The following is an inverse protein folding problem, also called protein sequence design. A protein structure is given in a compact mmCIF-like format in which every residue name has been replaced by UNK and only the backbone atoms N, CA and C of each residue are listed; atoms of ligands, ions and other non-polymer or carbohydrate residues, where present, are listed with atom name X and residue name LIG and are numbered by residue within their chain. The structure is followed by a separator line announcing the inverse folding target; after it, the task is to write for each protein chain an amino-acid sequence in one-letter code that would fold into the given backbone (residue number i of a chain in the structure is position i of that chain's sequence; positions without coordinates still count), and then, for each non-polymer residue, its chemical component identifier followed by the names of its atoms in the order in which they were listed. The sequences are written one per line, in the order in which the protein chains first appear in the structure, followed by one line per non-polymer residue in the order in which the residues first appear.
data_IF_135023295281
#
_entry.id   IF_135023295281
#
_cell.length_a   1.000
_cell.length_b   1.000
_cell.length_c   1.000
_cell.angle_alpha   90.00
_cell.angle_beta   90.00
_cell.angle_gamma   90.00
#
_symmetry.space_group_name_H-M   'P 1'
#
loop_
_entity.id
_entity.type
_entity.pdbx_description
1 polymer ?
#
# COMPACT_ATOMS: atom_id res chain seq x y z
N UNK A 1 -40.85 -3.02 4.73
CA UNK A 1 -41.06 -1.65 5.26
C UNK A 1 -42.35 -1.22 5.50
N UNK A 2 -43.36 -2.13 5.34
CA UNK A 2 -44.87 -1.51 5.57
C UNK A 2 -44.85 -1.58 7.10
N UNK A 3 -45.07 -2.90 7.32
CA UNK A 3 -44.71 -3.41 8.81
C UNK A 3 -43.88 -2.24 9.68
N UNK A 4 -43.13 -1.96 9.70
CA UNK A 4 -42.20 -0.93 10.46
C UNK A 4 -42.93 0.12 10.47
N UNK A 5 -43.46 1.11 9.49
CA UNK A 5 -43.96 2.22 9.12
C UNK A 5 -45.37 2.24 10.08
N UNK A 6 -46.01 1.61 9.93
CA UNK A 6 -47.07 1.41 10.50
C UNK A 6 -47.35 0.83 12.28
N UNK A 7 -45.81 0.48 12.62
CA UNK A 7 -45.17 0.24 13.86
C UNK A 7 -44.79 1.19 14.62
N UNK A 8 -43.97 2.38 13.74
CA UNK A 8 -43.41 3.86 13.94
C UNK A 8 -45.28 4.65 14.04
N UNK A 9 -45.96 4.45 13.35
CA UNK A 9 -47.35 5.43 13.38
C UNK A 9 -47.50 4.64 14.58
N UNK A 10 -48.21 3.95 14.77
CA UNK A 10 -49.12 3.39 15.76
C UNK A 10 -48.31 3.53 17.15
N UNK A 11 -47.04 3.19 17.49
CA UNK A 11 -46.44 4.13 18.13
C UNK A 11 -46.28 5.74 18.53
N UNK A 12 -46.91 6.34 17.66
CA UNK A 12 -46.69 7.92 18.49
C UNK A 12 -45.78 8.68 16.92
N UNK A 13 -45.39 8.35 16.32
CA UNK A 13 -44.52 8.94 15.35
C UNK A 13 -45.62 9.67 14.26
N UNK A 14 -45.19 10.75 14.14
CA UNK A 14 -45.89 11.57 13.23
C UNK A 14 -45.64 11.05 11.71
N UNK A 15 -46.94 10.26 11.03
CA UNK A 15 -47.01 10.08 9.67
C UNK A 15 -46.63 10.93 8.32
N UNK A 16 -45.95 12.27 9.38
CA UNK A 16 -46.06 13.05 8.17
C UNK A 16 -44.18 13.46 8.49
N UNK A 17 -43.85 13.08 9.52
CA UNK A 17 -42.54 12.78 9.91
C UNK A 17 -41.28 12.20 8.59
N UNK A 18 -40.13 13.53 8.34
CA UNK A 18 -39.39 13.30 6.73
C UNK A 18 -38.75 11.89 6.98
N UNK A 19 -38.51 10.77 6.07
CA UNK A 19 -38.28 9.80 6.22
C UNK A 19 -37.54 9.12 4.92
N UNK A 20 -36.63 8.34 4.84
CA UNK A 20 -35.60 7.93 3.62
C UNK A 20 -35.36 6.44 4.09
N UNK A 21 -34.89 5.98 2.90
CA UNK A 21 -34.32 4.59 2.32
C UNK A 21 -33.77 4.71 1.25
N UNK A 22 -32.30 4.32 2.01
CA UNK A 22 -30.98 4.23 1.67
C UNK A 22 -30.50 2.54 1.00
N UNK A 23 -30.18 2.94 -0.15
CA UNK A 23 -29.60 1.20 -0.45
C UNK A 23 -28.13 1.68 -0.98
N UNK A 24 -27.72 0.63 -0.73
CA UNK A 24 -25.99 0.09 -1.37
C UNK A 24 -25.08 2.00 -1.41
N UNK A 25 -25.64 2.08 0.33
CA UNK A 25 -24.71 3.53 1.28
C UNK A 25 -22.83 3.36 0.99
N UNK A 26 -22.92 4.63 0.77
CA UNK A 26 -21.16 4.61 0.45
C UNK A 26 -20.49 3.86 -0.87
N UNK A 27 -21.48 3.76 -1.41
CA UNK A 27 -21.07 2.80 -2.98
C UNK A 27 -21.45 3.82 -3.84
N UNK A 28 -20.27 3.71 -5.10
CA UNK A 28 -21.16 5.14 -6.26
C UNK A 28 -23.13 5.21 -7.12
N UNK A 29 -23.10 3.75 -6.87
CA UNK A 29 -24.44 2.96 -7.06
C UNK A 29 -25.71 3.49 -5.88
N UNK A 30 -25.49 4.46 -4.82
CA UNK A 30 -25.88 4.57 -3.82
C UNK A 30 -27.22 5.44 -4.36
N UNK A 31 -28.39 4.66 -3.76
CA UNK A 31 -29.88 5.09 -4.32
C UNK A 31 -30.33 5.84 -2.76
N UNK A 32 -31.04 6.71 -2.97
CA UNK A 32 -31.86 7.15 -1.59
C UNK A 32 -33.15 7.91 -2.18
N UNK A 33 -34.54 7.14 -1.51
CA UNK A 33 -35.69 7.31 -1.78
C UNK A 33 -36.10 8.04 -1.04
N UNK A 34 -37.05 9.65 -0.78
CA UNK A 34 -37.28 10.77 0.43
C UNK A 34 -38.85 10.61 0.24
N UNK A 35 -39.44 10.44 1.51
CA UNK A 35 -41.06 10.51 1.41
C UNK A 35 -41.63 10.80 2.89
N UNK A 36 -42.58 11.60 3.02
CA UNK A 36 -43.39 11.16 4.52
C UNK A 36 -43.03 9.72 4.95
N UNK A 37 -43.16 9.81 6.46
CA UNK A 37 -43.01 8.27 6.79
C UNK A 37 -44.02 7.59 6.32
N UNK A 38 -45.33 8.02 6.17
CA UNK A 38 -46.70 7.26 5.79
C UNK A 38 -46.37 7.05 4.36
N UNK A 39 -45.89 7.60 3.38
CA UNK A 39 -45.70 7.71 1.62
C UNK A 39 -45.07 6.81 1.76
N UNK A 40 -43.53 6.87 2.50
CA UNK A 40 -42.46 5.71 2.31
C UNK A 40 -42.22 4.82 1.76
N UNK A 41 -43.44 4.09 1.43
CA UNK A 41 -43.38 2.27 1.60
C UNK A 41 -44.04 2.44 -0.24
N UNK A 42 -44.75 3.70 -0.34
CA UNK A 42 -45.59 3.39 -1.98
C UNK A 42 -44.18 3.90 -2.45
N UNK A 43 -43.54 5.21 -2.15
CA UNK A 43 -42.16 6.14 -2.67
C UNK A 43 -41.03 4.86 -2.88
N UNK A 44 -40.70 3.94 -2.31
CA UNK A 44 -39.68 2.87 -2.25
C UNK A 44 -40.48 1.99 -3.38
N UNK A 45 -41.53 1.47 -3.28
CA UNK A 45 -41.81 0.66 -3.82
C UNK A 45 -41.90 0.92 -5.52
N UNK A 46 -42.13 2.49 -5.91
CA UNK A 46 -42.52 2.97 -7.22
C UNK A 46 -41.26 3.04 -7.50
N UNK A 47 -40.04 3.31 -6.73
CA UNK A 47 -38.33 3.70 -6.88
C UNK A 47 -38.23 2.03 -7.48
N UNK A 48 -38.35 0.93 -7.38
CA UNK A 48 -37.70 -0.30 -7.27
C UNK A 48 -36.32 0.00 -6.70
N UNK A 49 -36.78 0.18 -5.53
CA UNK A 49 -35.70 0.06 -4.80
C UNK A 49 -35.50 -1.52 -3.98
N UNK A 50 -34.40 -2.11 -3.94
CA UNK A 50 -34.38 -3.54 -3.51
C UNK A 50 -33.64 -3.96 -2.21
N UNK A 51 -33.79 -4.88 -1.36
CA UNK A 51 -33.18 -4.67 0.19
C UNK A 51 -31.69 -5.49 -0.24
N UNK A 52 -30.80 -5.14 0.41
CA UNK A 52 -30.51 -4.31 1.99
C UNK A 52 -30.77 -3.12 1.53
N UNK A 53 -31.42 -1.96 2.63
CA UNK A 53 -31.12 -0.83 2.81
C UNK A 53 -31.59 -0.11 4.26
N UNK A 54 -31.37 0.75 4.52
CA UNK A 54 -31.26 2.03 5.94
C UNK A 54 -32.45 2.30 5.54
N UNK A 55 -33.41 2.71 6.83
CA UNK A 55 -34.06 3.37 6.84
C UNK A 55 -33.86 4.34 7.69
N UNK A 56 -34.10 6.05 7.20
CA UNK A 56 -33.91 6.87 8.36
C UNK A 56 -35.24 7.36 8.46
N UNK A 57 -35.78 7.42 9.98
CA UNK A 57 -36.78 8.73 10.38
C UNK A 57 -36.47 9.97 11.24
N UNK A 58 -36.55 10.87 10.72
CA UNK A 58 -36.55 12.63 11.45
C UNK A 58 -35.78 13.62 10.62
N UNK A 59 -36.41 14.64 11.01
CA UNK A 59 -35.91 16.02 10.24
C UNK A 59 -34.67 16.21 9.57
N UNK A 60 -33.57 15.29 10.30
CA UNK A 60 -32.95 15.23 9.20
C UNK A 60 -32.69 14.74 7.61
N UNK A 61 -33.78 13.97 7.44
CA UNK A 61 -34.23 13.20 6.07
C UNK A 61 -34.90 14.31 5.35
N UNK A 62 -35.50 15.28 5.74
CA UNK A 62 -35.33 16.70 4.78
C UNK A 62 -34.12 17.33 4.36
N UNK A 63 -32.83 17.11 4.85
CA UNK A 63 -31.42 18.00 3.94
C UNK A 63 -31.40 16.97 2.87
N UNK A 64 -30.93 17.74 2.18
CA UNK A 64 -30.57 17.26 0.34
C UNK A 64 -28.96 17.09 0.66
N UNK A 65 -28.70 16.02 1.20
CA UNK A 65 -26.83 16.02 1.59
C UNK A 65 -26.33 15.72 0.21
N UNK A 66 -27.06 15.42 -0.97
CA UNK A 66 -26.89 15.24 -2.23
C UNK A 66 -26.25 16.49 -2.68
N UNK A 67 -25.29 17.23 -2.37
CA UNK A 67 -24.08 18.08 -2.87
C UNK A 67 -22.99 17.60 -2.59
N UNK A 68 -22.59 16.04 -2.91
CA UNK A 68 -21.10 15.84 -3.20
C UNK A 68 -21.38 16.81 -4.63
N UNK A 69 -20.25 18.30 -4.45
CA UNK A 69 -19.59 18.82 -5.39
C UNK A 69 -19.08 18.20 -6.08
N UNK A 70 -19.34 17.64 -7.86
CA UNK A 70 -19.18 16.75 -8.54
C UNK A 70 -17.78 16.90 -8.69
N UNK A 71 -17.13 15.79 -8.08
CA UNK A 71 -15.60 15.99 -8.13
C UNK A 71 -14.83 16.12 -9.65
N UNK A 72 -14.09 16.02 -10.07
CA UNK A 72 -13.51 16.27 -11.78
C UNK A 72 -13.32 14.98 -12.54
N UNK A 73 -13.87 13.73 -11.67
CA UNK A 73 -13.68 12.69 -12.16
C UNK A 73 -15.56 11.74 -11.67
N UNK A 74 -16.42 12.68 -11.63
CA UNK A 74 -17.92 12.34 -11.43
C UNK A 74 -18.13 11.56 -12.34
N UNK A 75 -18.76 10.83 -12.56
CA UNK A 75 -19.22 9.52 -13.52
C UNK A 75 -18.65 8.93 -14.63
N UNK A 76 -17.17 9.17 -13.89
CA UNK A 76 -15.74 8.01 -14.40
C UNK A 76 -15.84 6.89 -14.00
N UNK A 77 -15.65 5.58 -14.16
CA UNK A 77 -15.12 4.62 -13.76
C UNK A 77 -13.48 4.43 -14.16
N UNK A 78 -12.94 4.15 -13.00
CA UNK A 78 -11.34 4.16 -12.64
C UNK A 78 -11.43 2.57 -12.53
N UNK A 79 -10.58 1.35 -13.63
CA UNK A 79 -9.69 0.27 -12.99
C UNK A 79 -8.78 0.45 -12.55
N UNK A 80 -8.36 0.20 -11.00
CA UNK A 80 -7.16 0.41 -10.47
C UNK A 80 -6.25 -1.28 -10.67
N UNK A 81 -5.16 -1.56 -10.77
CA UNK A 81 -4.02 -2.44 -10.31
C UNK A 81 -3.27 -1.77 -9.52
N UNK A 82 -2.39 -3.18 -8.74
CA UNK A 82 -1.36 -2.80 -7.56
C UNK A 82 -1.85 -3.78 -6.09
N UNK A 83 -0.53 -3.86 -5.48
CA UNK A 83 -0.53 -4.58 -4.25
C UNK A 83 -1.91 -3.52 -3.86
N UNK A 84 -2.56 -4.19 -2.33
CA UNK A 84 -3.92 -4.02 -1.79
C UNK A 84 -3.30 -2.72 -1.26
N UNK A 85 -1.88 -2.46 -0.97
CA UNK A 85 -1.89 -1.13 -0.21
C UNK A 85 -2.05 0.24 -0.93
N UNK A 86 -1.41 -0.34 -2.25
CA UNK A 86 -1.15 1.06 -3.27
C UNK A 86 -2.26 1.03 -3.67
N UNK A 87 -2.84 0.11 -4.25
CA UNK A 87 -4.39 -0.02 -5.07
C UNK A 87 -5.33 0.53 -3.99
N UNK A 88 -5.37 0.55 -2.64
CA UNK A 88 -6.54 1.09 -1.68
C UNK A 88 -6.20 2.45 -1.45
N UNK A 89 -5.17 2.92 -1.37
CA UNK A 89 -4.67 4.68 -1.38
C UNK A 89 -5.23 5.11 -2.67
N UNK A 90 -4.81 4.74 -4.06
CA UNK A 90 -5.58 5.31 -5.20
C UNK A 90 -6.82 5.17 -5.30
N UNK A 91 -7.42 4.17 -5.17
CA UNK A 91 -8.94 4.34 -4.80
C UNK A 91 -9.63 5.25 -3.97
N UNK A 92 -8.95 5.27 -2.60
CA UNK A 92 -9.53 6.17 -1.90
C UNK A 92 -9.75 7.90 -2.76
N UNK A 93 -8.08 8.41 -3.13
CA UNK A 93 -8.10 9.40 -3.64
C UNK A 93 -8.70 9.51 -5.02
N UNK A 94 -9.46 8.49 -5.86
CA UNK A 94 -10.26 8.63 -7.07
C UNK A 94 -11.55 9.13 -6.76
N UNK A 95 -11.58 7.65 -5.25
CA UNK A 95 -13.60 8.06 -4.73
C UNK A 95 -13.90 10.00 -4.51
N UNK A 96 -12.69 10.73 -3.96
CA UNK A 96 -12.96 11.59 -3.27
C UNK A 96 -13.45 12.62 -4.41
N UNK A 97 -12.18 12.58 -5.59
CA UNK A 97 -12.68 13.02 -6.74
C UNK A 97 -13.98 13.01 -7.71
N UNK A 98 -14.46 11.99 -6.96
CA UNK A 98 -15.96 11.34 -7.62
C UNK A 98 -15.93 10.13 -8.26
N UNK A 99 -15.05 9.88 -8.78
CA UNK A 99 -14.70 8.23 -9.76
C UNK A 99 -15.74 7.24 -8.82
N UNK A 100 -15.82 6.22 -10.07
CA UNK A 100 -16.02 5.07 -9.30
C UNK A 100 -14.70 4.42 -9.67
N UNK A 101 -14.36 3.51 -8.34
CA UNK A 101 -13.61 3.03 -8.81
C UNK A 101 -13.70 1.23 -8.47
N UNK A 102 -13.16 0.55 -9.08
CA UNK A 102 -12.95 -0.95 -9.66
C UNK A 102 -11.53 -1.63 -9.53
N UNK A 103 -11.46 -2.85 -8.45
CA UNK A 103 -9.77 -3.14 -8.66
C UNK A 103 -10.10 -4.47 -9.43
N UNK A 104 -9.15 -4.03 -10.63
CA UNK A 104 -9.13 -4.53 -12.16
C UNK A 104 -8.47 -5.68 -11.83
N UNK A 105 -7.29 -5.47 -11.16
CA UNK A 105 -6.55 -6.98 -10.83
C UNK A 105 -5.66 -6.45 -9.08
N UNK A 106 -4.80 -7.74 -8.47
CA UNK A 106 -4.28 -7.19 -7.37
C UNK A 106 -2.47 -7.90 -7.88
N UNK A 107 -1.89 -7.18 -7.55
CA UNK A 107 -0.38 -7.61 -7.41
C UNK A 107 -0.08 -8.30 -5.99
N UNK A 108 0.33 -9.53 -6.22
CA UNK A 108 1.01 -10.65 -5.33
C UNK A 108 2.09 -10.67 -4.65
N UNK A 109 3.28 -10.17 -3.86
CA UNK A 109 4.66 -10.59 -3.57
C UNK A 109 4.60 -12.39 -2.93
N UNK A 110 5.50 -13.03 -4.12
CA UNK A 110 5.04 -14.12 -3.79
C UNK A 110 6.54 -14.21 -3.10
N UNK A 111 7.37 -14.83 -2.12
CA UNK A 111 8.61 -15.67 -1.48
C UNK A 111 8.91 -16.16 -2.47
N UNK A 112 10.11 -16.32 -2.61
CA UNK A 112 11.38 -17.53 -3.35
C UNK A 112 11.74 -18.60 -2.30
N UNK A 113 11.98 -19.14 -3.09
CA UNK A 113 13.04 -20.46 -1.76
C UNK A 113 14.06 -19.14 -0.79
N UNK A 114 13.94 -19.46 0.01
CA UNK A 114 14.62 -18.71 0.97
C UNK A 114 16.66 -18.72 1.97
N UNK A 115 16.58 -19.70 1.07
CA UNK A 115 17.85 -20.86 1.61
C UNK A 115 19.12 -19.95 1.48
N UNK A 116 19.40 -19.52 0.79
CA UNK A 116 20.21 -18.46 -0.01
C UNK A 116 20.47 -17.15 0.83
N UNK A 117 19.23 -16.32 1.46
CA UNK A 117 19.55 -15.56 2.42
C UNK A 117 19.58 -16.04 3.98
N UNK A 118 18.77 -17.63 4.41
CA UNK A 118 19.09 -18.10 5.51
C UNK A 118 21.20 -18.17 5.55
N UNK A 119 21.29 -19.30 4.47
CA UNK A 119 22.73 -19.12 4.42
C UNK A 119 23.48 -17.91 4.83
N UNK A 120 23.36 -16.36 3.88
CA UNK A 120 23.99 -15.52 4.04
C UNK A 120 24.02 -15.08 5.83
N UNK A 121 22.84 -15.32 6.59
CA UNK A 121 22.42 -15.17 8.08
C UNK A 121 23.51 -15.76 8.56
N UNK A 122 23.80 -17.04 8.60
CA UNK A 122 24.65 -17.44 9.18
C UNK A 122 26.23 -16.95 8.70
N UNK A 123 26.47 -16.36 8.20
CA UNK A 123 28.00 -15.14 8.38
C UNK A 123 27.77 -14.26 7.56
N UNK A 124 27.14 -13.49 8.47
CA UNK A 124 26.77 -11.82 8.35
C UNK A 124 28.44 -11.06 8.27
N UNK A 125 29.05 -11.67 8.81
CA UNK A 125 30.30 -10.81 9.14
C UNK A 125 31.32 -11.01 7.55
N UNK A 126 30.63 -11.52 6.58
CA UNK A 126 31.60 -11.42 5.61
C UNK A 126 30.99 -10.31 4.39
N UNK A 127 30.01 -9.61 5.10
CA UNK A 127 29.63 -8.42 4.46
C UNK A 127 29.63 -7.06 4.83
N UNK A 128 29.83 -6.22 4.12
CA UNK A 128 29.68 -4.68 4.64
C UNK A 128 28.90 -3.90 4.40
N UNK A 129 28.05 -4.00 3.34
CA UNK A 129 26.67 -3.84 3.17
C UNK A 129 25.59 -4.13 3.16
N UNK A 130 24.56 -3.87 2.90
CA UNK A 130 23.22 -4.60 2.73
C UNK A 130 22.14 -3.18 1.78
N UNK A 131 22.43 -3.43 0.61
CA UNK A 131 21.46 -2.52 -0.18
C UNK A 131 20.21 -3.08 -0.76
N UNK A 132 19.61 -2.52 -0.30
CA UNK A 132 17.88 -2.52 -0.58
C UNK A 132 16.97 -1.79 -1.98
N UNK A 133 16.47 -2.66 -3.27
CA UNK A 133 16.45 -1.95 -3.84
C UNK A 133 14.75 -1.48 -4.01
N UNK A 134 14.16 -1.78 -2.68
CA UNK A 134 12.36 -1.92 -2.48
C UNK A 134 12.27 -1.90 -1.06
N UNK A 135 11.59 -1.20 -0.95
CA UNK A 135 10.51 -1.60 0.60
C UNK A 135 10.11 -3.22 0.74
N UNK A 136 9.42 -3.80 0.01
CA UNK A 136 9.16 -5.37 0.29
C UNK A 136 10.71 -6.13 0.19
N UNK A 137 11.58 -6.08 -0.49
CA UNK A 137 12.68 -6.41 -0.03
C UNK A 137 13.03 -6.14 1.71
N UNK A 138 13.59 -5.01 1.95
CA UNK A 138 13.49 -4.52 3.09
C UNK A 138 13.03 -5.16 4.15
N UNK A 139 10.81 -5.56 4.00
CA UNK A 139 10.52 -6.62 4.90
C UNK A 139 10.79 -7.69 4.89
N UNK A 140 10.81 -8.51 3.92
CA UNK A 140 11.04 -9.61 3.56
C UNK A 140 12.13 -10.13 4.47
N UNK A 141 13.43 -9.17 4.29
CA UNK A 141 14.91 -9.50 4.75
C UNK A 141 15.06 -9.46 6.24
N UNK A 142 14.13 -8.45 7.33
CA UNK A 142 13.62 -8.16 8.49
C UNK A 142 12.52 -9.27 8.71
N UNK A 143 11.63 -9.68 8.36
CA UNK A 143 10.87 -11.23 8.42
C UNK A 143 11.53 -12.21 8.85
N UNK A 144 12.21 -12.58 7.73
CA UNK A 144 13.06 -14.15 8.01
C UNK A 144 14.07 -13.94 8.95
N UNK A 145 14.67 -12.33 9.39
CA UNK A 145 15.69 -12.82 10.61
C UNK A 145 14.93 -12.88 11.48
N UNK A 146 14.00 -12.72 11.72
CA UNK A 146 12.80 -12.85 12.92
C UNK A 146 12.77 -14.19 13.33
N UNK A 147 12.25 -14.64 11.77
CA UNK A 147 11.63 -16.30 11.53
C UNK A 147 12.60 -17.22 12.05
N UNK A 148 14.05 -16.79 11.52
CA UNK A 148 15.39 -17.57 11.84
C UNK A 148 15.75 -17.23 12.97
N UNK A 149 15.84 -16.74 14.25
CA UNK A 149 15.74 -16.09 15.58
C UNK A 149 17.20 -15.39 15.00
N UNK A 150 17.62 -14.89 14.05
CA UNK A 150 18.73 -14.18 13.60
C UNK A 150 18.81 -12.39 14.72
N UNK A 151 19.77 -12.36 15.24
CA UNK A 151 19.52 -11.27 16.51
C UNK A 151 20.06 -9.88 15.68
N UNK A 152 19.04 -9.02 15.36
CA UNK A 152 19.61 -7.56 15.36
C UNK A 152 21.07 -6.93 15.51
N UNK A 153 21.40 -7.21 16.51
CA UNK A 153 22.93 -6.71 17.10
C UNK A 153 23.72 -7.37 15.80
N UNK A 154 23.49 -8.17 15.75
CA UNK A 154 24.74 -9.12 14.43
C UNK A 154 24.86 -7.78 13.19
N UNK A 155 23.69 -7.16 12.99
CA UNK A 155 23.80 -5.77 11.82
C UNK A 155 24.81 -4.93 12.35
N UNK A 156 25.23 -4.84 13.24
CA UNK A 156 26.12 -3.33 13.61
C UNK A 156 27.20 -3.40 12.96
N UNK A 157 27.61 -3.89 12.46
CA UNK A 157 29.13 -3.63 11.45
C UNK A 157 28.64 -3.41 10.38
N UNK A 158 27.39 -3.46 9.62
CA UNK A 158 26.60 -3.84 8.62
C UNK A 158 26.45 -2.38 8.18
N UNK A 159 27.06 -1.41 7.18
CA UNK A 159 25.84 -0.50 6.15
C UNK A 159 25.22 -0.85 5.54
N UNK A 160 24.27 0.25 5.06
CA UNK A 160 22.46 0.08 4.49
C UNK A 160 22.98 0.91 3.49
N UNK A 161 22.37 0.97 2.46
CA UNK A 161 21.72 1.59 0.84
C UNK A 161 20.45 1.19 0.85
N UNK A 162 19.33 2.67 0.22
CA UNK A 162 18.48 1.99 -0.48
C UNK A 162 18.46 2.75 -1.90
N UNK A 163 17.49 2.49 -2.32
CA UNK A 163 17.57 2.87 -3.87
C UNK A 163 16.57 4.67 -3.50
N UNK A 164 15.56 4.27 -2.78
CA UNK A 164 15.37 5.94 -2.39
C UNK A 164 14.47 6.08 -1.28
N UNK A 165 14.13 7.06 -0.95
CA UNK A 165 13.53 7.65 0.15
C UNK A 165 12.58 6.90 0.77
N UNK A 166 11.72 6.24 -0.21
CA UNK A 166 10.69 5.03 0.45
C UNK A 166 10.89 4.36 0.96
N UNK A 167 12.13 3.84 0.45
CA UNK A 167 12.98 2.35 1.31
C UNK A 167 13.69 2.65 2.34
N UNK A 168 13.87 3.80 2.19
CA UNK A 168 15.02 4.64 3.64
C UNK A 168 13.92 4.67 4.82
N UNK A 169 13.00 5.36 4.72
CA UNK A 169 11.73 5.35 5.52
C UNK A 169 11.22 4.48 6.18
N UNK A 170 11.25 3.40 5.34
CA UNK A 170 11.03 2.03 5.93
C UNK A 170 11.70 1.32 6.55
N UNK A 171 13.33 1.35 6.44
CA UNK A 171 14.27 1.43 7.37
C UNK A 171 14.31 1.73 8.40
N UNK A 172 14.24 2.85 8.62
CA UNK A 172 14.45 4.05 9.47
C UNK A 172 13.27 3.77 10.54
N UNK A 173 11.71 3.49 10.30
CA UNK A 173 10.73 2.78 10.84
C UNK A 173 10.77 1.50 11.74
N UNK A 174 12.32 0.64 11.33
CA UNK A 174 12.81 -0.36 11.70
C UNK A 174 14.00 -0.16 12.82
N UNK A 175 13.99 1.23 12.66
CA UNK A 175 15.51 1.75 13.76
C UNK A 175 16.68 1.90 12.92
N UNK A 176 17.04 1.43 11.62
CA UNK A 176 18.19 1.43 10.93
C UNK A 176 18.30 2.52 10.23
N UNK A 177 18.88 3.56 10.14
CA UNK A 177 19.23 4.44 9.13
C UNK A 177 20.15 4.57 8.05
N UNK A 178 19.67 4.58 6.97
CA UNK A 178 20.50 4.13 5.47
C UNK A 178 22.11 5.02 5.76
N UNK A 179 22.74 4.59 5.02
CA UNK A 179 24.77 5.49 5.28
C UNK A 179 24.22 5.77 3.90
N UNK A 180 23.39 5.07 2.70
CA UNK A 180 23.48 5.72 1.34
C UNK A 180 22.31 5.83 1.17
N UNK A 181 21.84 6.99 0.61
CA UNK A 181 20.73 7.33 -0.52
C UNK A 181 21.18 7.74 -1.93
N UNK A 182 20.57 7.80 -2.65
CA UNK A 182 20.94 8.07 -3.94
C UNK A 182 20.29 9.58 -4.25
N UNK A 183 20.89 10.51 -4.73
CA UNK A 183 19.53 12.30 -5.46
C UNK A 183 18.68 11.48 -5.95
N UNK A 184 18.41 10.82 -6.93
CA UNK A 184 17.78 10.12 -8.07
C UNK A 184 17.66 8.83 -7.68
N UNK A 185 16.23 8.32 -7.43
CA UNK A 185 15.41 7.37 -6.39
C UNK A 185 15.28 6.14 -8.18
N UNK A 186 16.85 5.80 -8.65
CA UNK A 186 17.09 4.89 -9.62
C UNK A 186 17.65 3.76 -9.55
N UNK A 187 17.42 2.21 -9.68
CA UNK A 187 18.66 1.46 -9.38
C UNK A 187 19.71 1.88 -10.33
N UNK A 188 20.27 2.58 -11.32
CA UNK A 188 21.62 3.01 -11.75
C UNK A 188 22.46 4.16 -11.13
N UNK A 189 21.36 5.13 -10.32
CA UNK A 189 21.71 6.06 -9.34
C UNK A 189 21.97 5.38 -8.35
N UNK A 190 21.33 4.33 -7.62
CA UNK A 190 21.81 3.63 -6.64
C UNK A 190 23.39 3.06 -6.57
N UNK A 191 23.65 2.35 -8.11
CA UNK A 191 24.40 1.71 -8.51
C UNK A 191 25.82 2.59 -8.19
N UNK A 192 25.40 3.87 -9.76
CA UNK A 192 26.44 4.83 -9.47
C UNK A 192 27.23 5.34 -8.37
N UNK A 193 26.04 5.97 -7.82
CA UNK A 193 26.39 6.95 -6.23
C UNK A 193 27.09 5.91 -5.59
N UNK A 194 26.76 4.86 -5.23
CA UNK A 194 27.33 3.79 -4.18
C UNK A 194 29.03 3.68 -4.16
N UNK A 195 29.17 3.42 -5.53
CA UNK A 195 30.08 3.07 -5.58
C UNK A 195 31.33 4.11 -5.72
N UNK A 196 30.93 5.57 -5.91
CA UNK A 196 31.26 6.30 -5.90
C UNK A 196 31.60 7.03 -4.22
N UNK A 197 30.80 6.76 -3.59
CA UNK A 197 30.91 6.42 -1.99
C UNK A 197 31.93 5.47 -1.11
N UNK A 198 32.06 4.49 -1.74
CA UNK A 198 32.58 3.49 -1.70
C UNK A 198 34.22 3.65 -1.68
N UNK A 199 34.13 4.22 -3.15
CA UNK A 199 35.57 5.12 -3.40
C UNK A 199 36.37 5.72 -2.15
N UNK A 200 35.67 6.98 -2.35
CA UNK A 200 35.99 8.48 -1.57
C UNK A 200 36.12 7.68 0.18
N UNK A 201 35.37 6.67 0.50
CA UNK A 201 35.90 5.86 1.51
C UNK A 201 36.59 5.28 2.02
N UNK A 202 37.28 5.26 1.02
CA UNK A 202 38.71 4.29 0.91
C UNK A 202 38.22 2.42 0.15
N UNK A 203 36.81 2.52 0.72
CA UNK A 203 36.24 1.19 0.22
C UNK A 203 36.61 0.53 -0.80
N UNK A 204 37.88 0.04 -1.09
CA UNK A 204 38.58 -0.65 -2.50
C UNK A 204 37.99 -1.68 -3.29
N UNK A 205 37.12 -1.31 -4.48
CA UNK A 205 36.84 -2.99 -5.19
C UNK A 205 38.00 -4.12 -5.01
N UNK A 206 37.66 -4.69 -5.11
CA UNK A 206 38.26 -6.06 -5.76
C UNK A 206 39.14 -6.81 -4.63
N UNK A 207 39.67 -6.35 -3.39
CA UNK A 207 40.01 -7.38 -2.54
C UNK A 207 39.75 -7.09 -0.74
N UNK A 208 39.95 -8.53 -0.57
CA UNK A 208 39.13 -9.21 0.83
C UNK A 208 39.08 -8.72 2.10
N UNK A 209 39.62 -6.87 2.22
CA UNK A 209 39.72 -6.15 3.43
C UNK A 209 38.15 -5.48 3.08
N UNK A 210 37.67 -5.28 2.08
CA UNK A 210 36.48 -4.57 2.49
C UNK A 210 34.96 -5.36 2.61
N UNK A 211 35.12 -6.14 2.54
CA UNK A 211 33.65 -7.43 2.98
C UNK A 211 32.99 -7.43 1.60
N UNK A 212 31.87 -8.46 0.96
CA UNK A 212 31.28 -8.22 0.20
C UNK A 212 29.79 -7.67 0.38
N UNK A 213 28.99 -7.44 -0.85
CA UNK A 213 27.76 -6.80 -0.45
C UNK A 213 26.61 -7.53 -0.86
N UNK A 214 25.90 -7.51 -0.01
CA UNK A 214 24.34 -8.21 0.70
C UNK A 214 23.52 -7.67 -0.68
N UNK A 215 22.90 -8.15 -1.20
CA UNK A 215 22.13 -7.66 -2.54
C UNK A 215 20.68 -8.36 -2.59
N UNK A 216 19.75 -8.31 -1.37
CA UNK A 216 18.31 -8.85 -1.55
C UNK A 216 17.05 -7.88 -1.95
N UNK A 217 16.99 -8.73 -3.20
CA UNK A 217 15.83 -7.83 -4.11
C UNK A 217 14.67 -9.06 -4.72
N UNK A 218 14.24 -8.64 -5.75
CA UNK A 218 13.03 -9.28 -6.45
C UNK A 218 13.52 -9.82 -7.81
N UNK A 219 13.68 -11.20 -7.77
CA UNK A 219 14.01 -11.78 -9.26
C UNK A 219 14.09 -11.48 -10.31
N UNK A 220 13.02 -10.52 -10.58
CA UNK A 220 12.25 -10.25 -11.79
C UNK A 220 13.17 -8.42 -11.52
N UNK A 221 13.66 -7.91 -10.40
CA UNK A 221 14.00 -6.42 -10.78
C UNK A 221 15.56 -5.91 -11.81
N UNK A 222 15.68 -4.89 -12.06
CA UNK A 222 16.90 -4.88 -12.68
C UNK A 222 17.98 -5.44 -12.52
N UNK A 223 18.77 -5.48 -13.47
CA UNK A 223 20.01 -6.03 -13.07
C UNK A 223 20.92 -5.11 -13.10
N UNK A 224 20.84 -3.95 -13.46
CA UNK A 224 21.35 -2.42 -13.75
C UNK A 224 22.36 -2.64 -12.28
N UNK A 225 21.90 -2.44 -11.61
CA UNK A 225 22.52 -2.63 -9.83
C UNK A 225 24.57 -3.71 -9.65
N UNK A 226 23.51 -4.86 -10.24
CA UNK A 226 24.48 -6.34 -10.29
C UNK A 226 25.63 -5.85 -11.68
N UNK A 227 25.34 -5.24 -12.85
CA UNK A 227 26.29 -5.65 -13.51
C UNK A 227 26.68 -4.47 -13.47
N UNK A 228 26.76 -3.29 -12.84
CA UNK A 228 27.70 -2.12 -12.34
C UNK A 228 28.21 -2.39 -11.82
N UNK A 229 28.20 -2.91 -10.31
CA UNK A 229 28.93 -3.44 -9.05
C UNK A 229 30.00 -4.41 -9.54
N UNK A 230 29.64 -5.27 -10.49
CA UNK A 230 30.58 -6.31 -11.14
C UNK A 230 31.97 -5.34 -12.22
N UNK A 231 30.93 -4.79 -13.33
CA UNK A 231 32.19 -3.82 -13.99
C UNK A 231 33.29 -3.24 -13.02
N UNK A 232 32.83 -2.91 -11.86
CA UNK A 232 33.58 -2.00 -10.89
C UNK A 232 34.30 -2.91 -9.95
N UNK A 233 34.19 -4.16 -10.36
CA UNK A 233 35.01 -5.22 -9.50
C UNK A 233 34.47 -5.15 -8.03
N UNK A 234 33.43 -5.00 -7.21
CA UNK A 234 32.66 -5.13 -6.24
C UNK A 234 32.41 -6.68 -6.27
N UNK A 235 32.98 -7.19 -4.74
CA UNK A 235 32.41 -8.65 -4.50
C UNK A 235 30.61 -8.78 -4.25
N UNK A 236 29.50 -9.26 -4.18
CA UNK A 236 28.47 -9.30 -3.57
C UNK A 236 27.60 -10.51 -3.86
N UNK A 237 26.63 -10.38 -3.26
CA UNK A 237 25.68 -12.16 -3.03
C UNK A 237 24.15 -11.28 -3.54
N UNK A 238 23.94 -11.52 -4.52
CA UNK A 238 22.85 -11.16 -5.60
C UNK A 238 21.40 -12.40 -4.84
N UNK A 239 20.71 -12.03 -4.20
CA UNK A 239 19.58 -12.99 -3.50
C UNK A 239 18.13 -12.63 -3.50
N UNK A 240 17.44 -13.26 -4.95
CA UNK A 240 16.65 -12.91 -4.92
C UNK A 240 15.06 -13.20 -4.37
#
# INVERSE_FOLDING_TARGET
LEEIVKRLIDGGKDGETPAAVVTDGTLSRMRVVRASLKDLPEAVRKSGLTPPGIIAVGEVCAFHFTSMVPGALTGITVGVTGTEAVGGRIMDRLAVEGAKTIRAGESVVVREPMDRLDQAFTDLAQYSWVIFTSRNAVKIFFERMHEKHVDLRKLGSLKFAAVGRGTGEYLANIGITPDFIPKEYTTKALADGLAAHLKEAGEISGISESGKLLIPRAKQGSKILTERLEEQGYLFDDIP
#
